data_IF_550921035281
#
_entry.id   IF_550921035281
#
_cell.length_a   1.000
_cell.length_b   1.000
_cell.length_c   1.000
_cell.angle_alpha   90.00
_cell.angle_beta   90.00
_cell.angle_gamma   90.00
#
_symmetry.space_group_name_H-M   'P 1'
#
loop_
_entity.id
_entity.type
_entity.pdbx_description
1 polymer ?
#
# COMPACT_ATOMS: atom_id res chain seq x y z
N UNK A 1 -8.40 -6.39 7.41
CA UNK A 1 -9.67 -5.33 6.86
C UNK A 1 -10.26 -5.21 7.90
N UNK A 2 -10.92 -5.68 8.66
CA UNK A 2 -11.86 -4.91 9.85
C UNK A 2 -11.24 -4.19 11.06
N UNK A 3 -9.98 -5.17 10.99
CA UNK A 3 -9.18 -4.13 12.19
C UNK A 3 -8.98 -2.91 11.70
N UNK A 4 -8.22 -2.68 10.48
CA UNK A 4 -7.68 -1.47 9.79
C UNK A 4 -8.99 -0.19 9.87
N UNK A 5 -9.97 -0.59 9.75
CA UNK A 5 -11.64 -0.11 9.77
C UNK A 5 -11.43 1.13 11.15
N UNK A 6 -11.17 -0.13 11.59
CA UNK A 6 -11.98 0.27 13.20
C UNK A 6 -10.41 0.82 13.56
N UNK A 7 -9.28 0.97 13.76
CA UNK A 7 -8.07 1.60 14.49
C UNK A 7 -8.48 2.36 13.18
N UNK A 8 -7.63 2.57 11.86
CA UNK A 8 -6.87 3.41 11.23
C UNK A 8 -8.01 3.99 10.42
N UNK A 9 -9.39 3.83 10.63
CA UNK A 9 -10.64 4.67 9.91
C UNK A 9 -10.82 4.38 8.25
N UNK A 10 -9.82 4.02 7.74
CA UNK A 10 -9.74 3.36 5.99
C UNK A 10 -8.90 1.78 6.20
N UNK A 11 -9.72 1.17 4.70
CA UNK A 11 -8.59 0.03 4.48
C UNK A 11 -8.63 0.34 2.58
N UNK A 12 -7.55 -0.40 2.59
CA UNK A 12 -7.19 -0.69 1.26
C UNK A 12 -7.24 -1.92 0.88
N UNK A 13 -7.54 -2.05 -0.68
CA UNK A 13 -8.23 -3.06 -1.48
C UNK A 13 -7.46 -2.69 -2.67
N UNK A 14 -6.74 -4.22 -3.01
CA UNK A 14 -5.77 -4.40 -4.72
C UNK A 14 -7.17 -4.99 -5.22
N UNK A 15 -7.50 -4.56 -6.40
CA UNK A 15 -8.32 -5.30 -7.42
C UNK A 15 -7.39 -5.48 -9.09
N UNK A 16 -7.60 -7.44 -9.29
CA UNK A 16 -6.45 -7.43 -10.12
C UNK A 16 -7.15 -8.51 -10.82
N UNK A 17 -6.74 -9.06 -11.94
CA UNK A 17 -6.86 -10.41 -12.71
C UNK A 17 -5.54 -11.10 -12.92
N UNK A 18 -6.08 -12.48 -12.57
CA UNK A 18 -5.15 -13.47 -12.09
C UNK A 18 -6.01 -14.22 -13.57
N UNK A 19 -4.97 -14.46 -14.53
CA UNK A 19 -5.05 -15.24 -15.79
C UNK A 19 -5.07 -17.06 -15.62
N UNK A 20 -4.04 -17.39 -14.82
CA UNK A 20 -4.06 -18.52 -14.11
C UNK A 20 -5.55 -19.29 -13.78
N UNK A 21 -6.00 -18.71 -12.51
CA UNK A 21 -7.27 -18.76 -11.93
C UNK A 21 -8.38 -19.68 -12.89
N UNK A 22 -8.95 -20.20 -12.39
CA UNK A 22 -9.72 -21.46 -12.43
C UNK A 22 -9.26 -22.41 -13.70
N UNK A 23 -8.71 -22.50 -13.62
CA UNK A 23 -8.01 -23.74 -14.70
C UNK A 23 -7.55 -23.02 -16.06
N UNK A 24 -6.97 -22.02 -15.74
CA UNK A 24 -6.71 -21.33 -16.97
C UNK A 24 -7.97 -20.21 -17.69
N UNK A 25 -8.67 -20.31 -17.24
CA UNK A 25 -9.87 -19.12 -17.40
C UNK A 25 -9.30 -17.60 -17.45
N UNK A 26 -8.79 -17.66 -16.11
CA UNK A 26 -8.99 -16.29 -15.86
C UNK A 26 -9.80 -15.68 -14.69
N UNK A 27 -9.61 -15.10 -13.31
CA UNK A 27 -10.45 -14.42 -12.97
C UNK A 27 -10.02 -13.46 -12.24
N UNK A 28 -10.54 -12.39 -11.91
CA UNK A 28 -10.72 -11.21 -11.21
C UNK A 28 -10.56 -11.64 -9.36
N UNK A 29 -9.45 -10.76 -8.63
CA UNK A 29 -9.64 -11.05 -7.46
C UNK A 29 -9.40 -9.59 -7.03
N UNK A 30 -9.73 -9.19 -5.47
CA UNK A 30 -9.84 -8.35 -4.64
C UNK A 30 -8.72 -9.29 -3.44
N UNK A 31 -7.75 -8.53 -3.35
CA UNK A 31 -7.02 -8.68 -1.99
C UNK A 31 -6.83 -7.48 -1.28
N UNK A 32 -6.55 -7.96 0.52
CA UNK A 32 -6.71 -6.82 1.39
C UNK A 32 -5.22 -6.70 1.35
N UNK A 33 -4.83 -5.01 1.23
CA UNK A 33 -3.44 -4.37 1.55
C UNK A 33 -3.30 -3.98 2.64
N UNK A 34 -2.42 -4.22 3.92
CA UNK A 34 -2.00 -2.94 4.71
C UNK A 34 -1.93 -1.99 4.70
N UNK A 35 -2.91 -1.13 5.37
CA UNK A 35 -2.33 0.26 5.62
C UNK A 35 -1.43 0.78 5.33
N UNK A 36 -0.28 -0.07 6.69
CA UNK A 36 1.01 0.34 6.53
C UNK A 36 2.10 0.21 5.04
N UNK A 37 1.67 -0.56 4.60
CA UNK A 37 2.55 -0.63 3.27
C UNK A 37 1.87 -0.08 1.74
N UNK A 38 1.13 0.67 2.49
CA UNK A 38 0.79 1.84 0.90
C UNK A 38 0.50 3.38 1.60
N UNK A 39 1.59 3.89 0.14
CA UNK A 39 1.36 5.47 0.62
C UNK A 39 1.10 6.42 -0.75
N UNK A 40 0.05 7.43 0.07
CA UNK A 40 -0.26 7.81 -1.01
C UNK A 40 -0.88 9.33 -0.80
N UNK A 41 -1.14 10.19 -1.56
CA UNK A 41 -1.58 11.35 -1.29
C UNK A 41 -2.90 11.72 -0.30
N UNK A 42 -2.67 11.65 1.26
CA UNK A 42 -3.73 11.85 2.01
C UNK A 42 -4.64 13.25 1.68
N UNK A 43 -4.07 14.02 0.98
CA UNK A 43 -5.21 15.08 0.80
C UNK A 43 -6.00 15.06 -0.65
N UNK A 44 -6.11 14.05 -1.19
CA UNK A 44 -6.54 13.79 -2.28
C UNK A 44 -8.02 12.99 -1.80
N UNK A 45 -9.31 14.08 -2.46
CA UNK A 45 -10.50 13.14 -1.96
C UNK A 45 -10.99 11.65 -2.33
N UNK A 46 -10.06 11.62 -3.63
CA UNK A 46 -10.45 9.87 -3.90
C UNK A 46 -9.05 9.63 -4.19
N UNK A 47 -8.88 8.14 -3.97
CA UNK A 47 -6.87 7.68 -4.36
C UNK A 47 -6.90 7.73 -5.82
N UNK A 48 -8.05 8.20 -6.73
CA UNK A 48 -7.93 8.02 -7.86
C UNK A 48 -7.06 9.54 -8.56
N UNK A 49 -6.86 10.92 -7.48
CA UNK A 49 -7.04 11.99 -7.75
C UNK A 49 -5.21 11.74 -7.21
N UNK A 50 -5.03 11.38 -6.98
CA UNK A 50 -3.22 10.92 -6.09
C UNK A 50 -2.26 10.83 -7.19
N UNK A 51 -1.64 11.13 -7.35
CA UNK A 51 0.03 11.75 -8.56
C UNK A 51 0.41 10.47 -8.76
N UNK A 52 0.83 9.46 -7.50
CA UNK A 52 1.25 8.36 -6.98
C UNK A 52 0.69 7.66 -6.13
N UNK A 53 0.55 6.07 -6.15
CA UNK A 53 0.45 5.19 -5.05
C UNK A 53 2.09 4.54 -4.63
N UNK A 54 2.19 4.03 -3.99
CA UNK A 54 3.57 3.69 -3.69
C UNK A 54 3.16 2.13 -2.58
N UNK A 55 3.35 0.65 -2.87
CA UNK A 55 3.55 -0.19 -2.16
C UNK A 55 4.60 -0.91 -1.83
N UNK A 56 4.50 -1.27 -0.43
CA UNK A 56 6.06 -1.45 0.10
C UNK A 56 5.69 -3.25 0.43
N UNK A 57 6.20 -4.05 -0.22
CA UNK A 57 6.30 -5.48 0.08
C UNK A 57 7.31 -6.22 0.35
N UNK A 58 7.92 -6.92 1.20
CA UNK A 58 9.23 -8.14 1.77
C UNK A 58 8.79 -9.38 0.82
N UNK A 59 10.16 -9.23 0.40
CA UNK A 59 10.21 -10.54 -0.22
C UNK A 59 11.76 -11.00 -0.16
N UNK A 60 12.21 -12.59 -0.21
CA UNK A 60 13.33 -12.92 0.21
C UNK A 60 14.33 -13.14 -1.08
N UNK A 61 15.38 -13.22 -1.30
CA UNK A 61 15.97 -13.49 -1.79
C UNK A 61 15.90 -14.51 -2.98
N UNK A 62 15.24 -15.79 -2.82
CA UNK A 62 15.28 -16.52 -3.73
C UNK A 62 13.64 -16.05 -4.20
N UNK A 63 12.76 -15.45 -3.80
CA UNK A 63 11.73 -14.94 -4.53
C UNK A 63 12.20 -14.05 -5.61
N UNK A 64 13.19 -13.19 -5.55
CA UNK A 64 13.79 -12.15 -6.34
C UNK A 64 14.59 -13.12 -7.58
N UNK A 65 15.24 -14.29 -7.24
CA UNK A 65 15.70 -15.27 -8.56
C UNK A 65 14.68 -15.50 -9.21
N UNK A 66 13.64 -16.16 -8.96
CA UNK A 66 12.47 -16.68 -9.04
C UNK A 66 11.98 -15.18 -10.39
N UNK A 67 11.96 -14.43 -9.73
CA UNK A 67 10.86 -13.36 -10.86
C UNK A 67 11.88 -12.43 -11.64
N UNK A 68 13.06 -12.12 -10.91
CA UNK A 68 13.89 -10.70 -11.50
C UNK A 68 15.45 -11.87 -11.39
N UNK A 69 16.32 -13.17 -12.49
CA UNK A 69 17.02 -13.47 -12.28
C UNK A 69 18.41 -12.85 -12.56
N UNK A 70 18.26 -11.87 -13.80
CA UNK A 70 19.00 -10.51 -14.26
C UNK A 70 19.38 -9.77 -12.70
N UNK A 71 18.39 -9.91 -12.71
CA UNK A 71 18.82 -8.22 -11.14
C UNK A 71 19.10 -8.91 -10.14
N UNK A 72 18.60 -10.27 -9.64
CA UNK A 72 18.54 -10.68 -8.30
C UNK A 72 19.99 -10.85 -7.71
N UNK A 73 21.30 -11.48 -8.11
CA UNK A 73 22.28 -11.13 -8.16
C UNK A 73 23.28 -10.04 -7.57
N UNK A 74 22.29 -8.43 -7.67
CA UNK A 74 23.07 -7.63 -7.74
C UNK A 74 22.48 -6.59 -6.40
N UNK A 75 21.12 -6.98 -6.39
CA UNK A 75 20.34 -7.18 -5.16
C UNK A 75 21.41 -7.13 -3.53
N UNK A 76 20.85 -5.44 -2.55
CA UNK A 76 21.43 -5.87 -1.41
C UNK A 76 19.69 -6.10 -0.38
N UNK A 77 20.33 -7.10 0.53
CA UNK A 77 19.54 -7.72 1.63
C UNK A 77 19.07 -6.20 2.22
N UNK A 78 17.77 -5.47 2.82
CA UNK A 78 17.76 -4.79 3.35
C UNK A 78 17.94 -4.91 4.98
N UNK A 79 17.99 -5.78 5.77
CA UNK A 79 18.14 -6.24 7.15
C UNK A 79 17.25 -5.61 7.30
N UNK A 80 16.07 -5.14 7.20
CA UNK A 80 15.31 -4.66 8.35
C UNK A 80 13.44 -4.69 7.83
N UNK A 81 12.70 -5.59 8.88
CA UNK A 81 11.88 -5.57 8.82
C UNK A 81 10.88 -5.15 9.64
N UNK A 82 9.46 -4.78 9.69
CA UNK A 82 8.72 -4.04 10.06
C UNK A 82 8.06 -5.48 10.79
N UNK A 83 7.48 -5.91 11.90
CA UNK A 83 6.12 -6.88 11.94
C UNK A 83 4.92 -5.97 12.01
N UNK A 84 3.93 -6.74 11.07
CA UNK A 84 2.84 -5.86 10.95
C UNK A 84 2.33 -6.01 12.34
N UNK A 85 2.28 -7.09 12.51
CA UNK A 85 1.25 -7.95 14.20
C UNK A 85 1.79 -7.19 15.25
N UNK A 86 3.11 -6.88 15.23
CA UNK A 86 3.52 -6.29 17.12
C UNK A 86 3.97 -5.00 16.92
N UNK A 87 4.31 -4.01 15.52
CA UNK A 87 5.06 -3.09 15.20
C UNK A 87 6.14 -2.95 15.67
N UNK A 88 6.79 -4.06 15.76
CA UNK A 88 8.15 -4.33 16.39
C UNK A 88 8.91 -4.38 15.40
N UNK A 89 10.37 -3.74 15.22
CA UNK A 89 11.21 -4.24 14.31
C UNK A 89 11.95 -5.38 14.36
N UNK A 90 11.63 -6.28 13.53
CA UNK A 90 12.17 -7.67 13.72
C UNK A 90 13.75 -7.73 12.80
N UNK A 91 15.02 -7.89 13.93
CA UNK A 91 15.99 -8.11 14.14
C UNK A 91 16.59 -8.35 12.54
N UNK A 92 17.71 -7.77 12.02
CA UNK A 92 18.44 -8.15 10.51
C UNK A 92 18.68 -9.55 10.61
N UNK A 93 19.21 -9.80 11.96
CA UNK A 93 19.82 -11.70 12.16
C UNK A 93 18.59 -12.73 11.47
N UNK A 94 17.11 -11.99 11.19
CA UNK A 94 16.43 -13.41 11.62
C UNK A 94 15.58 -13.10 9.78
N UNK A 95 15.76 -11.71 9.55
CA UNK A 95 15.30 -11.71 8.27
C UNK A 95 15.99 -10.87 7.33
N UNK A 96 16.38 -12.16 6.54
CA UNK A 96 17.12 -11.90 4.91
C UNK A 96 16.01 -11.59 3.97
N UNK A 97 15.28 -10.42 3.88
CA UNK A 97 14.37 -9.75 3.21
C UNK A 97 15.19 -8.50 2.37
N UNK A 98 14.28 -8.19 0.80
CA UNK A 98 14.23 -7.16 0.34
C UNK A 98 13.38 -6.54 0.27
N UNK A 99 13.39 -5.01 0.16
CA UNK A 99 12.25 -3.91 -0.03
C UNK A 99 11.87 -4.21 -1.29
N UNK A 100 10.94 -4.57 -2.22
CA UNK A 100 9.92 -4.29 -3.13
C UNK A 100 9.09 -3.48 -3.25
N UNK A 101 9.70 -1.83 -3.76
CA UNK A 101 8.56 -1.17 -3.88
C UNK A 101 8.21 -0.91 -5.40
N UNK A 102 6.49 -0.86 -5.42
CA UNK A 102 5.49 -0.60 -5.99
C UNK A 102 5.53 0.29 -6.73
N UNK A 103 5.64 1.60 -7.73
CA UNK A 103 5.49 2.65 -8.03
C UNK A 103 4.46 2.88 -8.91
N UNK A 104 2.70 3.25 -8.63
CA UNK A 104 2.34 3.45 -9.31
C UNK A 104 1.60 5.21 -9.95
N UNK A 105 2.53 5.43 -11.11
CA UNK A 105 2.19 6.82 -11.44
C UNK A 105 1.01 7.05 -12.03
N UNK A 106 0.55 8.42 -12.40
CA UNK A 106 -0.57 8.65 -12.85
C UNK A 106 -0.28 10.03 -13.75
N UNK A 107 -0.02 9.65 -14.98
CA UNK A 107 0.54 11.17 -15.67
C UNK A 107 -0.88 11.12 -16.81
N UNK A 108 -1.18 12.09 -17.03
CA UNK A 108 -1.70 13.11 -18.11
C UNK A 108 -1.30 12.89 -19.82
N UNK A 109 -2.25 12.31 -20.68
CA UNK A 109 -1.93 12.34 -21.75
C UNK A 109 -2.73 13.52 -22.21
N UNK A 110 -2.04 14.56 -22.79
CA UNK A 110 -2.81 15.38 -23.69
C UNK A 110 -3.11 14.95 -24.97
N UNK A 111 -2.44 14.18 -25.66
CA UNK A 111 -2.93 13.96 -26.73
C UNK A 111 -4.05 12.99 -27.15
N UNK A 112 -4.20 12.30 -26.13
CA UNK A 112 -5.49 11.09 -25.91
C UNK A 112 -6.35 11.77 -25.34
N UNK A 113 -6.02 13.33 -24.42
CA UNK A 113 -7.12 13.38 -23.69
C UNK A 113 -7.42 12.71 -22.11
N UNK A 114 -6.66 12.09 -21.97
CA UNK A 114 -7.17 10.96 -21.16
C UNK A 114 -6.19 10.52 -20.14
N UNK A 115 -6.23 10.15 -18.75
CA UNK A 115 -5.08 9.58 -17.36
C UNK A 115 -4.71 8.38 -17.87
N UNK A 116 -3.69 8.44 -17.48
CA UNK A 116 -2.81 6.92 -18.00
C UNK A 116 -2.61 6.52 -16.68
N UNK A 117 -1.82 5.18 -16.26
CA UNK A 117 -1.75 4.81 -15.27
C UNK A 117 -0.15 3.93 -15.89
N UNK A 118 0.84 3.96 -14.79
CA UNK A 118 1.98 3.21 -15.30
C UNK A 118 2.53 2.36 -13.71
N UNK A 119 3.30 1.74 -13.87
CA UNK A 119 3.62 0.93 -12.74
C UNK A 119 5.54 0.58 -12.97
N UNK A 120 5.73 1.15 -11.82
CA UNK A 120 7.31 0.76 -12.20
C UNK A 120 7.76 0.14 -10.77
N UNK A 121 8.78 -1.03 -11.28
CA UNK A 121 9.28 -1.80 -9.45
C UNK A 121 10.48 -1.55 -9.24
N UNK A 122 10.46 -0.93 -8.00
CA UNK A 122 12.18 -0.79 -7.53
C UNK A 122 12.31 -1.76 -6.20
N UNK A 123 13.51 -1.97 -6.07
CA UNK A 123 14.34 -2.66 -5.15
C UNK A 123 15.54 -2.82 -5.09
N UNK A 124 16.12 -2.61 -3.77
CA UNK A 124 17.59 -2.20 -3.44
C UNK A 124 18.19 -1.10 -4.37
N UNK A 125 17.18 0.13 -4.45
CA UNK A 125 18.08 1.28 -5.18
C UNK A 125 17.96 0.47 -6.87
N UNK A 126 17.67 -0.30 -7.22
CA UNK A 126 17.77 -0.65 -8.37
C UNK A 126 16.19 -0.64 -9.50
N UNK A 127 15.71 -0.28 -10.51
CA UNK A 127 14.61 -0.21 -11.41
C UNK A 127 14.50 -1.93 -11.71
N UNK A 128 13.91 -3.01 -11.33
CA UNK A 128 13.58 -4.01 -11.85
C UNK A 128 12.44 -3.94 -13.05
N UNK A 129 11.48 -3.45 -13.28
CA UNK A 129 10.46 -3.01 -14.10
C UNK A 129 9.68 -1.81 -13.96
N UNK A 130 9.56 -1.68 -15.52
CA UNK A 130 9.26 -0.39 -15.90
C UNK A 130 7.94 -0.43 -17.33
N UNK A 131 6.80 0.03 -16.91
CA UNK A 131 5.54 -0.23 -17.56
C UNK A 131 6.07 0.49 -19.16
N UNK A 132 6.18 1.57 -18.56
CA UNK A 132 6.50 2.68 -19.75
C UNK A 132 6.71 2.09 -21.28
N UNK A 133 7.97 1.60 -20.51
CA UNK A 133 8.76 0.78 -21.70
C UNK A 133 8.20 -0.23 -22.64
N UNK A 134 6.71 -0.71 -22.08
CA UNK A 134 5.81 -1.96 -22.38
C UNK A 134 4.65 -1.83 -23.03
N UNK A 135 4.06 -1.02 -22.27
CA UNK A 135 2.52 -0.31 -22.17
C UNK A 135 2.52 1.13 -22.59
N UNK A 136 2.59 1.51 -23.70
CA UNK A 136 2.96 3.45 -23.74
C UNK A 136 1.17 3.53 -23.61
N UNK A 137 0.41 3.07 -23.80
CA UNK A 137 -0.97 3.23 -23.17
C UNK A 137 -1.57 3.31 -21.99
N UNK A 138 -0.50 2.47 -20.73
CA UNK A 138 -0.92 2.39 -19.70
C UNK A 138 -0.62 1.26 -19.36
N UNK A 139 -0.70 1.14 -17.74
CA UNK A 139 -0.90 -0.72 -17.39
C UNK A 139 -1.87 -1.15 -17.67
N UNK A 140 -3.20 -0.07 -17.41
CA UNK A 140 -4.82 -0.50 -17.48
C UNK A 140 -5.23 0.16 -18.71
N UNK A 141 -6.11 -0.13 -19.28
CA UNK A 141 -7.03 0.40 -20.49
C UNK A 141 -7.96 1.40 -19.89
N UNK A 142 -7.99 1.16 -18.53
CA UNK A 142 -9.48 2.44 -17.53
C UNK A 142 -8.41 3.33 -17.62
N UNK A 143 -6.88 3.48 -17.10
CA UNK A 143 -6.49 4.75 -16.59
C UNK A 143 -6.14 4.56 -15.22
N UNK A 144 -6.91 3.68 -14.66
CA UNK A 144 -6.97 3.91 -13.06
C UNK A 144 -5.98 2.90 -11.94
N UNK A 145 -5.83 3.49 -10.78
CA UNK A 145 -5.09 2.67 -10.33
C UNK A 145 -5.72 1.04 -9.54
N UNK A 146 -5.09 0.00 -9.55
CA UNK A 146 -5.79 -0.74 -8.87
C UNK A 146 -6.14 -0.85 -7.59
N UNK A 147 -6.31 0.20 -7.00
CA UNK A 147 -6.36 -0.08 -5.52
C UNK A 147 -7.67 0.95 -5.28
N UNK A 148 -8.21 0.44 -4.15
CA UNK A 148 -9.87 0.86 -3.78
C UNK A 148 -9.84 1.38 -2.00
N UNK A 149 -9.79 2.33 -1.24
CA UNK A 149 -9.98 2.89 -0.36
C UNK A 149 -11.24 2.26 0.29
N UNK A 150 -11.45 2.42 1.36
CA UNK A 150 -12.97 2.03 1.49
C UNK A 150 -13.09 2.92 3.32
N UNK A 151 -13.65 3.55 3.35
CA UNK A 151 -13.73 4.54 5.39
C UNK A 151 -14.95 3.68 5.86
N UNK A 152 -14.56 4.10 7.09
CA UNK A 152 -16.09 3.84 8.13
C UNK A 152 -16.60 5.06 8.22
N UNK A 153 -15.70 6.01 8.98
CA UNK A 153 -16.32 7.49 8.89
C UNK A 153 -15.38 8.29 7.94
N UNK A 154 -16.07 9.06 6.81
CA UNK A 154 -15.12 10.14 5.98
C UNK A 154 -14.82 11.00 6.63
N UNK A 155 -13.97 11.76 6.43
CA UNK A 155 -12.98 12.74 6.55
C UNK A 155 -13.32 14.19 5.23
N UNK A 156 -14.01 14.80 5.63
CA UNK A 156 -14.67 15.68 4.06
C UNK A 156 -12.81 16.17 3.90
N UNK A 157 -13.24 16.24 2.22
CA UNK A 157 -11.91 16.43 1.78
C UNK A 157 -10.46 15.67 1.72
N UNK A 158 -11.03 14.93 2.62
CA UNK A 158 -9.46 13.34 2.31
C UNK A 158 -10.22 11.70 1.88
N UNK A 159 -9.16 11.45 1.51
CA UNK A 159 -10.05 9.90 0.99
C UNK A 159 -9.35 8.83 2.12
N UNK A 160 -9.20 9.43 3.31
CA UNK A 160 -8.67 8.73 4.79
C UNK A 160 -9.93 9.32 5.54
N UNK A 161 -10.53 8.33 6.24
CA UNK A 161 -11.65 8.03 7.15
C UNK A 161 -10.88 8.63 8.45
N UNK A 162 -11.76 8.20 9.60
CA UNK A 162 -11.45 8.01 11.12
C UNK A 162 -11.76 6.99 11.63
N UNK A 163 -10.82 6.25 12.44
CA UNK A 163 -11.26 4.86 13.25
C UNK A 163 -11.92 5.68 14.59
N UNK A 164 -12.64 4.28 15.32
CA UNK A 164 -13.52 4.35 16.76
C UNK A 164 -12.17 4.54 17.55
N UNK A 165 -10.80 4.39 17.62
CA UNK A 165 -9.76 4.40 17.74
C UNK A 165 -9.62 6.13 18.02
N UNK A 166 -9.68 7.26 17.05
CA UNK A 166 -9.42 8.37 17.05
C UNK A 166 -10.73 9.25 17.66
N UNK A 167 -11.56 8.37 17.81
CA UNK A 167 -12.87 9.19 17.84
C UNK A 167 -13.22 9.26 19.51
N UNK A 168 -12.33 7.97 19.96
CA UNK A 168 -12.50 7.75 21.64
C UNK A 168 -11.52 8.28 22.23
N UNK A 169 -10.39 8.14 21.75
CA UNK A 169 -9.00 9.41 22.16
C UNK A 169 -9.00 10.08 23.40
N UNK A 170 -9.96 11.30 22.94
CA UNK A 170 -10.16 12.31 23.82
C UNK A 170 -10.96 11.84 24.85
N UNK A 171 -12.12 10.86 25.16
CA UNK A 171 -13.06 10.65 25.95
C UNK A 171 -11.98 10.10 26.96
N UNK A 172 -11.30 9.32 26.46
CA UNK A 172 -9.97 8.50 27.11
C UNK A 172 -8.99 9.04 28.16
N UNK A 173 -8.32 10.72 27.52
CA UNK A 173 -7.68 10.79 28.12
C UNK A 173 -8.19 12.08 28.97
N UNK A 174 -9.53 12.02 29.51
CA UNK A 174 -10.07 13.33 30.24
C UNK A 174 -10.77 12.09 31.06
N UNK A 175 -11.15 10.77 31.23
CA UNK A 175 -11.30 9.50 32.14
C UNK A 175 -9.95 9.65 32.74
N UNK A 176 -9.11 9.44 32.14
CA UNK A 176 -7.91 8.77 32.80
C UNK A 176 -7.12 10.57 33.32
N UNK A 177 -7.20 11.51 33.42
CA UNK A 177 -6.78 12.84 33.73
C UNK A 177 -8.15 12.89 35.52
N UNK A 178 -9.25 12.63 35.03
CA UNK A 178 -10.24 12.57 36.34
C UNK A 178 -9.82 11.43 37.20
N UNK A 179 -9.24 10.06 36.76
CA UNK A 179 -8.80 9.24 37.73
C UNK A 179 -7.46 9.89 38.30
N UNK A 180 -6.42 9.99 37.75
CA UNK A 180 -5.08 10.86 38.46
C UNK A 180 -6.10 12.00 39.19
N UNK A 181 -6.72 13.34 39.22
CA UNK A 181 -7.54 14.04 40.28
C UNK A 181 -7.87 12.77 41.79
N UNK A 182 -8.87 11.61 41.38
CA UNK A 182 -9.12 11.30 42.46
C UNK A 182 -7.77 10.67 43.42
N UNK A 183 -7.61 10.09 42.76
CA UNK A 183 -6.52 9.31 43.50
C UNK A 183 -5.38 10.32 44.35
N UNK A 184 -5.23 11.74 43.85
CA UNK A 184 -4.38 12.44 44.55
C UNK A 184 -4.82 12.97 45.60
N UNK A 185 -6.11 13.33 46.12
CA UNK A 185 -7.11 13.51 47.33
C UNK A 185 -7.13 12.38 48.06
#
# INVERSE_FOLDING_TARGET
MTHDLLVGGYSVQQVGFDPDANGGIGGAYIKHVDNRTVMFDPLCSDLQDSRAVFKFTHHTRDWFMQHYPKQAAELREDGFMLDTATDEIISPAFSKSILLIECWLREYDSKAGKHRVHMVKLAGGMKLEDSRRVKKEGYFAHGEYPFVVTTLFERKGSCLGYGFVDMFCTAQIYSDKLDQIVMKN
#
